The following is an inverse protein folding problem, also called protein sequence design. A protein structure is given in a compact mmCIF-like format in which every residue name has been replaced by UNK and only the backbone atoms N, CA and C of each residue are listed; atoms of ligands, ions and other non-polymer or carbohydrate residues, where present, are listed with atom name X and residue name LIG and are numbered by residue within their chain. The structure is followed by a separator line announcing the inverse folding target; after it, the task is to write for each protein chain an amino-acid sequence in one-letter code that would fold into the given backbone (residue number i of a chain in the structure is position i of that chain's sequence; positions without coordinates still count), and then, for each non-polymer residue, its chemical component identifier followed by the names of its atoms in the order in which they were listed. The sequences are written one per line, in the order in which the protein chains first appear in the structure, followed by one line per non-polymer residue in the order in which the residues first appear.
data_IF_838843144629
#
_entry.id   IF_838843144629
#
_cell.length_a   1.000
_cell.length_b   1.000
_cell.length_c   1.000
_cell.angle_alpha   90.00
_cell.angle_beta   90.00
_cell.angle_gamma   90.00
#
_symmetry.space_group_name_H-M   'P 1'
#
loop_
_entity.id
_entity.type
_entity.pdbx_description
1 polymer ?
#
# COMPACT_ATOMS: atom_id res chain seq x y z
N UNK A 1 16.23 38.44 13.37
CA UNK A 1 15.24 37.67 12.72
C UNK A 1 14.86 38.79 11.28
N UNK A 2 15.30 37.56 9.88
CA UNK A 2 14.78 38.33 8.44
C UNK A 2 13.92 36.32 8.03
N UNK A 3 13.03 36.81 7.85
CA UNK A 3 12.37 35.53 6.82
C UNK A 3 12.36 36.20 5.72
N UNK A 4 13.25 34.80 4.97
CA UNK A 4 13.14 35.23 3.25
C UNK A 4 12.63 34.10 2.57
N UNK A 5 11.71 34.10 1.95
CA UNK A 5 10.31 33.51 1.39
C UNK A 5 10.86 33.75 -0.18
N UNK A 6 11.24 32.43 -0.33
CA UNK A 6 12.08 32.68 -1.97
C UNK A 6 11.14 31.09 -2.72
N UNK A 7 10.47 31.41 -3.28
CA UNK A 7 9.81 30.18 -4.18
C UNK A 7 11.14 30.12 -5.30
N UNK A 8 10.80 28.27 -5.64
CA UNK A 8 11.76 28.38 -6.57
C UNK A 8 10.46 27.73 -7.69
N UNK A 9 10.57 27.91 -8.77
CA UNK A 9 9.54 27.03 -9.86
C UNK A 9 10.40 26.20 -10.91
N UNK A 10 10.13 25.33 -10.62
CA UNK A 10 11.04 24.51 -11.40
C UNK A 10 10.18 23.74 -13.13
N UNK A 11 10.79 24.18 -14.27
CA UNK A 11 10.46 23.93 -15.57
C UNK A 11 10.65 22.77 -15.75
N UNK A 12 9.57 21.70 -16.42
CA UNK A 12 9.57 20.43 -17.09
C UNK A 12 10.23 21.33 -18.09
N UNK A 13 11.38 20.34 -18.81
CA UNK A 13 12.02 20.13 -20.35
C UNK A 13 11.65 18.64 -20.41
N UNK A 14 10.96 18.75 -21.30
CA UNK A 14 10.64 16.92 -22.08
C UNK A 14 12.06 17.16 -23.08
N UNK A 15 12.80 15.99 -22.16
CA UNK A 15 13.93 15.23 -23.51
C UNK A 15 13.40 14.42 -23.80
N UNK A 16 13.37 14.43 -25.18
CA UNK A 16 13.37 12.83 -25.97
C UNK A 16 14.01 12.19 -26.12
N UNK A 17 14.84 11.41 -25.06
CA UNK A 17 15.65 10.09 -24.99
C UNK A 17 15.47 9.17 -26.43
N UNK A 18 15.96 9.63 -27.33
CA UNK A 18 16.01 8.06 -28.20
C UNK A 18 17.60 7.64 -28.16
N UNK A 19 17.86 6.49 -27.81
CA UNK A 19 19.17 5.79 -27.62
C UNK A 19 19.87 5.51 -27.06
N UNK A 20 19.42 4.58 -25.90
CA UNK A 20 20.44 3.58 -25.23
C UNK A 20 20.39 2.38 -25.24
N UNK A 21 20.71 1.87 -26.40
CA UNK A 21 21.14 0.01 -26.52
C UNK A 21 21.65 -0.58 -24.62
N UNK A 22 20.59 -0.82 -24.14
CA UNK A 22 21.30 -1.45 -22.70
C UNK A 22 21.31 -3.31 -23.28
N UNK A 23 22.67 -3.71 -22.98
CA UNK A 23 22.55 -4.77 -23.37
C UNK A 23 22.30 -5.96 -22.26
N UNK A 24 21.60 -6.99 -23.03
CA UNK A 24 20.65 -7.82 -21.77
C UNK A 24 21.66 -7.99 -20.49
N UNK A 25 20.95 -7.65 -19.32
CA UNK A 25 20.80 -7.51 -18.45
C UNK A 25 20.41 -9.13 -17.48
N UNK A 26 21.57 -9.91 -17.38
CA UNK A 26 21.75 -11.62 -17.06
C UNK A 26 20.84 -11.68 -16.29
N UNK A 27 19.72 -12.30 -16.33
CA UNK A 27 19.03 -12.99 -15.28
C UNK A 27 18.21 -12.23 -14.19
N UNK A 28 17.27 -11.58 -14.38
CA UNK A 28 16.36 -11.02 -13.65
C UNK A 28 14.94 -11.41 -13.94
N UNK A 29 14.79 -13.00 -13.12
CA UNK A 29 13.09 -13.04 -13.20
C UNK A 29 12.22 -11.51 -12.88
N UNK A 30 11.19 -11.04 -13.32
CA UNK A 30 10.83 -10.16 -13.69
C UNK A 30 10.04 -9.99 -11.93
N UNK A 31 10.93 -9.00 -10.75
CA UNK A 31 10.58 -8.41 -9.81
C UNK A 31 9.23 -8.18 -9.75
N UNK A 32 8.39 -9.22 -9.47
CA UNK A 32 6.67 -9.22 -9.50
C UNK A 32 6.12 -8.23 -8.59
N UNK A 33 6.16 -7.19 -8.98
CA UNK A 33 5.36 -6.04 -8.03
C UNK A 33 3.61 -6.51 -8.06
N UNK A 34 3.24 -6.50 -7.32
CA UNK A 34 1.81 -6.79 -7.24
C UNK A 34 1.08 -5.49 -7.27
N UNK A 35 0.03 -5.18 -7.52
CA UNK A 35 -0.93 -4.39 -7.33
C UNK A 35 -2.45 -4.82 -6.95
N UNK A 36 -3.00 -4.77 -5.83
CA UNK A 36 -4.04 -4.98 -5.14
C UNK A 36 -5.19 -4.41 -4.81
N UNK A 37 -6.69 -3.73 -5.47
CA UNK A 37 -7.10 -2.86 -4.98
C UNK A 37 -7.87 -3.45 -3.42
N UNK A 38 -7.92 -2.44 -2.24
CA UNK A 38 -9.07 -2.76 -1.49
C UNK A 38 -10.63 -2.27 -1.76
N UNK A 39 -11.38 -2.18 -1.58
CA UNK A 39 -12.56 -2.32 -2.24
C UNK A 39 -14.42 -2.63 -1.50
N UNK A 40 -14.35 -1.78 -0.37
CA UNK A 40 -15.52 -1.86 0.51
C UNK A 40 -15.93 -0.20 0.17
N UNK A 41 -17.42 -0.24 0.90
CA UNK A 41 -18.54 1.08 0.60
C UNK A 41 -18.41 1.55 -0.94
N UNK A 42 -18.47 2.85 -0.95
CA UNK A 42 -17.69 3.60 -2.03
C UNK A 42 -16.84 4.33 -2.43
N UNK A 43 -15.79 3.22 -1.89
CA UNK A 43 -14.07 4.05 -1.89
C UNK A 43 -13.55 2.48 -2.83
N UNK A 44 -12.59 2.78 -3.58
CA UNK A 44 -11.58 1.69 -4.06
C UNK A 44 -10.37 2.50 -3.79
N UNK A 45 -9.10 1.86 -3.40
CA UNK A 45 -7.97 2.31 -2.78
C UNK A 45 -7.11 0.86 -3.20
N UNK A 46 -5.90 1.06 -4.42
CA UNK A 46 -5.14 0.63 -4.77
C UNK A 46 -3.56 0.78 -4.04
N UNK A 47 -3.22 -0.50 -3.48
CA UNK A 47 -2.12 -0.77 -2.52
C UNK A 47 -1.25 -1.43 -3.63
N UNK A 48 0.07 -1.34 -3.23
CA UNK A 48 1.11 -1.92 -4.35
C UNK A 48 2.30 -2.81 -3.35
N UNK A 49 2.41 -3.70 -3.76
CA UNK A 49 4.03 -4.60 -3.22
C UNK A 49 5.05 -4.25 -3.05
N UNK A 50 5.50 -2.56 -3.25
CA UNK A 50 6.25 -1.85 -3.01
C UNK A 50 6.50 -0.75 -2.18
N UNK A 51 5.23 -0.69 -1.20
CA UNK A 51 4.69 0.19 -0.09
C UNK A 51 4.32 1.49 -0.94
N UNK A 52 3.78 2.01 -2.26
CA UNK A 52 3.48 2.58 -2.79
C UNK A 52 1.65 2.29 -2.81
N UNK A 53 0.83 3.15 -2.87
CA UNK A 53 -0.19 3.22 -2.37
C UNK A 53 -1.07 4.20 -2.80
N UNK A 54 -2.39 4.51 -3.41
CA UNK A 54 -3.31 5.20 -3.97
C UNK A 54 -2.69 5.54 -5.47
N UNK A 55 -2.22 4.11 -5.99
CA UNK A 55 -1.84 4.60 -7.53
C UNK A 55 -2.23 3.36 -8.45
N UNK A 56 -2.66 3.12 -9.53
CA UNK A 56 -2.78 2.43 -10.05
C UNK A 56 -1.90 1.75 -11.40
N UNK A 57 -1.44 0.45 -11.44
CA UNK A 57 -0.36 0.41 -12.75
C UNK A 57 -0.24 0.61 -13.84
N UNK A 58 -1.10 1.76 -14.37
CA UNK A 58 -0.87 2.41 -15.13
C UNK A 58 -0.48 3.76 -14.89
N UNK A 59 -0.18 3.95 -13.76
CA UNK A 59 0.38 5.31 -13.06
C UNK A 59 -0.32 6.07 -12.61
N UNK A 60 -1.67 6.19 -13.10
CA UNK A 60 -2.61 7.10 -12.65
C UNK A 60 -3.58 6.99 -10.98
N UNK A 61 -3.96 7.73 -11.12
CA UNK A 61 -4.63 8.14 -9.23
C UNK A 61 -5.54 6.60 -9.26
N UNK A 62 -5.15 6.37 -7.97
CA UNK A 62 -5.77 4.68 -7.87
C UNK A 62 -7.05 4.95 -6.91
N UNK A 63 -7.22 5.74 -5.72
CA UNK A 63 -7.70 6.45 -4.62
C UNK A 63 -9.16 6.67 -5.52
N UNK A 64 -10.45 6.16 -5.85
CA UNK A 64 -11.31 6.47 -6.15
C UNK A 64 -12.54 6.93 -5.44
N UNK A 65 -13.13 7.90 -5.17
CA UNK A 65 -14.46 8.36 -4.55
C UNK A 65 -15.14 9.23 -4.97
N UNK A 66 -16.69 9.15 -5.19
CA UNK A 66 -17.19 7.90 -5.27
C UNK A 66 -16.72 6.67 -6.28
N UNK A 67 -16.18 5.62 -5.55
CA UNK A 67 -16.19 4.31 -6.57
C UNK A 67 -16.90 4.07 -7.49
N UNK A 68 -16.72 4.01 -8.89
CA UNK A 68 -17.52 3.96 -10.12
C UNK A 68 -17.38 4.90 -10.68
N UNK A 69 -17.27 6.25 -10.44
CA UNK A 69 -17.75 7.66 -10.82
C UNK A 69 -16.24 8.12 -11.52
N UNK A 70 -15.29 7.14 -11.54
CA UNK A 70 -14.00 7.68 -12.27
C UNK A 70 -13.15 9.37 -11.27
N UNK A 71 -13.66 9.12 -10.71
CA UNK A 71 -13.42 10.52 -9.56
C UNK A 71 -12.31 9.99 -8.59
N UNK A 72 -11.47 10.93 -8.58
CA UNK A 72 -9.88 10.26 -7.68
C UNK A 72 -9.96 11.59 -7.14
N UNK A 73 -9.73 10.84 -5.13
CA UNK A 73 -9.22 11.52 -4.52
C UNK A 73 -7.97 11.96 -3.84
N UNK A 74 -6.99 10.91 -4.46
CA UNK A 74 -5.65 11.23 -4.08
C UNK A 74 -4.96 10.39 -5.50
N UNK A 75 -3.69 10.87 -6.07
CA UNK A 75 -2.93 10.83 -7.10
C UNK A 75 -1.91 9.44 -6.97
N UNK A 76 -0.88 9.87 -5.57
CA UNK A 76 0.14 8.86 -5.33
C UNK A 76 0.31 9.03 -3.82
N UNK A 77 0.55 7.81 -3.07
CA UNK A 77 0.87 7.97 -1.88
C UNK A 77 1.61 6.84 -1.77
N UNK A 78 2.12 6.90 -0.38
CA UNK A 78 3.29 6.02 -0.09
C UNK A 78 4.45 6.08 0.97
N UNK A 79 5.03 4.95 1.78
CA UNK A 79 5.92 4.62 3.04
C UNK A 79 7.05 5.44 3.13
N UNK A 80 7.46 6.69 3.98
CA UNK A 80 8.08 7.19 3.50
C UNK A 80 9.35 6.86 4.85
N UNK A 81 10.33 6.25 5.38
CA UNK A 81 11.23 5.84 6.44
C UNK A 81 12.86 7.17 6.57
N UNK A 82 13.13 8.02 7.40
CA UNK A 82 13.83 8.09 7.83
C UNK A 82 14.20 8.35 9.27
N UNK A 83 15.71 7.61 8.99
CA UNK A 83 16.36 7.68 10.78
C UNK A 83 18.28 8.26 10.69
N UNK A 84 18.88 8.47 11.73
CA UNK A 84 19.84 8.95 11.84
C UNK A 84 20.68 7.52 12.27
N UNK A 85 21.41 6.79 11.54
CA UNK A 85 22.15 5.29 11.74
C UNK A 85 23.68 6.09 12.72
N UNK A 86 23.76 6.21 13.67
CA UNK A 86 24.99 5.96 13.55
C UNK A 86 25.38 8.01 13.64
N UNK A 87 26.26 8.25 12.64
CA UNK A 87 26.85 10.03 11.56
C UNK A 87 25.86 9.95 10.60
N UNK A 88 25.33 8.67 10.04
CA UNK A 88 24.36 8.77 8.56
C UNK A 88 23.09 9.62 8.88
N UNK A 89 22.23 9.93 8.21
CA UNK A 89 20.71 9.92 7.90
C UNK A 89 20.42 9.07 6.45
N UNK A 90 19.85 8.38 6.60
CA UNK A 90 19.26 7.17 5.88
C UNK A 90 17.81 7.63 5.48
N UNK A 91 17.38 7.23 4.50
CA UNK A 91 15.95 7.64 3.74
C UNK A 91 15.65 6.38 3.18
N UNK A 92 14.45 6.01 3.08
CA UNK A 92 13.68 5.37 1.86
C UNK A 92 12.49 5.59 2.09
N UNK A 93 11.55 5.61 0.79
CA UNK A 93 10.76 5.68 0.42
C UNK A 93 10.01 5.27 -0.50
N UNK A 94 8.50 5.30 -0.83
CA UNK A 94 8.08 5.38 -1.65
C UNK A 94 7.08 6.18 -2.47
N UNK A 95 7.18 6.97 -3.26
CA UNK A 95 6.21 7.94 -4.15
C UNK A 95 6.69 7.94 -5.41
N UNK A 96 5.97 7.81 -6.53
CA UNK A 96 5.97 7.78 -8.26
C UNK A 96 7.14 6.88 -8.58
N UNK A 97 8.47 6.47 -7.69
CA UNK A 97 9.36 5.07 -7.53
C UNK A 97 9.51 4.93 -6.02
N UNK A 98 10.09 3.50 -6.05
CA UNK A 98 9.64 2.73 -4.93
C UNK A 98 10.84 2.12 -4.60
N UNK A 99 11.93 2.57 -3.17
CA UNK A 99 12.68 1.76 -3.00
C UNK A 99 12.47 0.45 -2.27
N UNK A 100 11.29 0.16 -1.30
CA UNK A 100 11.27 -1.26 -1.12
C UNK A 100 10.45 -2.67 -2.27
N UNK A 101 10.74 -3.64 -1.43
CA UNK A 101 10.58 -4.72 -2.78
C UNK A 101 9.82 -5.82 -1.49
N UNK A 102 8.90 -6.43 -2.24
CA UNK A 102 8.43 -7.58 -1.68
C UNK A 102 9.52 -8.47 -0.89
N UNK A 103 9.26 -8.94 0.70
CA UNK A 103 10.29 -9.47 0.99
C UNK A 103 10.44 -8.91 2.70
N UNK A 104 11.45 -9.51 3.15
CA UNK A 104 11.86 -9.29 4.80
C UNK A 104 13.57 -9.86 4.80
N UNK A 105 13.77 -8.79 6.19
CA UNK A 105 15.00 -9.05 6.27
C UNK A 105 15.57 -10.66 7.34
N UNK A 106 16.66 -11.01 6.86
CA UNK A 106 16.78 -12.88 7.71
C UNK A 106 17.97 -12.19 8.72
N UNK A 107 17.72 -13.18 9.53
CA UNK A 107 18.85 -12.92 10.56
C UNK A 107 20.66 -12.51 10.69
N UNK A 108 20.91 -12.60 9.18
CA UNK A 108 22.14 -12.07 8.50
C UNK A 108 21.95 -10.22 8.63
N UNK A 109 21.15 -10.04 8.36
CA UNK A 109 20.93 -9.11 7.88
C UNK A 109 20.50 -8.45 6.45
N UNK A 110 20.57 -9.92 5.54
CA UNK A 110 20.16 -9.57 4.85
C UNK A 110 18.85 -9.55 3.95
N UNK A 111 18.43 -8.68 2.63
CA UNK A 111 17.25 -8.94 2.16
C UNK A 111 16.90 -10.69 1.52
N UNK A 112 15.92 -10.70 1.57
CA UNK A 112 15.03 -12.34 1.20
C UNK A 112 13.42 -11.73 0.62
N UNK A 113 13.12 -12.73 -0.32
CA UNK A 113 11.49 -12.67 -0.98
C UNK A 113 11.25 -11.77 -2.05
N UNK A 114 12.24 -11.15 -2.31
CA UNK A 114 11.82 -10.18 -3.55
C UNK A 114 11.45 -10.67 -4.94
N UNK A 115 12.00 -12.34 -5.50
CA UNK A 115 11.68 -13.06 -6.10
C UNK A 115 11.10 -14.15 -6.22
N UNK A 116 10.44 -14.30 -4.66
CA UNK A 116 9.41 -15.21 -4.00
C UNK A 116 7.83 -14.87 -4.21
N UNK A 117 7.62 -15.62 -4.70
CA UNK A 117 5.86 -15.52 -5.37
C UNK A 117 5.18 -15.45 -3.90
N UNK A 118 5.53 -15.79 -2.70
CA UNK A 118 4.53 -15.77 -1.55
C UNK A 118 4.55 -14.56 -0.67
N UNK A 119 5.79 -13.46 -1.17
CA UNK A 119 5.90 -12.23 -0.63
C UNK A 119 4.81 -11.26 -1.34
N UNK A 120 3.80 -11.50 -1.60
CA UNK A 120 2.79 -10.60 -2.25
C UNK A 120 1.69 -10.22 -1.49
N UNK A 121 0.91 -9.60 -1.88
CA UNK A 121 -0.42 -9.10 -1.62
C UNK A 121 -1.07 -10.18 -0.79
N UNK A 122 -1.96 -10.02 0.61
CA UNK A 122 -3.08 -11.11 0.86
C UNK A 122 -3.87 -10.42 1.01
N UNK A 123 -5.47 -10.89 0.44
CA UNK A 123 -6.68 -10.26 0.84
C UNK A 123 -7.77 -10.91 1.14
N UNK A 124 -7.80 -10.90 2.27
CA UNK A 124 -9.07 -11.73 3.21
C UNK A 124 -10.31 -10.81 3.02
N UNK A 125 -11.42 -11.58 2.84
CA UNK A 125 -12.63 -10.36 3.14
C UNK A 125 -13.46 -11.45 4.20
N UNK A 126 -14.14 -10.52 5.10
CA UNK A 126 -14.91 -11.39 6.14
C UNK A 126 -15.85 -12.01 5.86
N UNK A 127 -15.69 -13.51 6.46
CA UNK A 127 -16.70 -14.64 6.06
C UNK A 127 -16.43 -15.22 5.10
N UNK A 128 -15.94 -14.94 4.20
CA UNK A 128 -15.25 -15.84 2.82
C UNK A 128 -13.73 -16.67 3.71
N UNK A 129 -13.81 -17.85 3.99
CA UNK A 129 -12.36 -19.14 4.81
C UNK A 129 -12.29 -19.85 3.45
N UNK A 130 -13.29 -19.87 2.50
CA UNK A 130 -12.46 -20.76 1.43
C UNK A 130 -11.49 -19.91 0.06
N UNK A 131 -11.35 -18.46 0.24
CA UNK A 131 -10.64 -17.88 -1.20
C UNK A 131 -9.16 -18.40 -0.49
N UNK A 132 -8.00 -18.62 -1.58
CA UNK A 132 -6.95 -18.98 -1.43
C UNK A 132 -5.94 -18.14 -0.55
N UNK A 133 -6.65 -16.59 -0.54
CA UNK A 133 -5.74 -15.89 0.66
C UNK A 133 -5.98 -16.08 2.14
N UNK A 134 -7.22 -16.84 2.29
CA UNK A 134 -7.56 -16.80 3.28
C UNK A 134 -7.20 -18.38 4.00
N UNK A 135 -6.73 -19.73 3.05
CA UNK A 135 -5.97 -20.68 3.25
C UNK A 135 -4.63 -20.62 2.94
N UNK A 136 -4.11 -20.16 2.88
CA UNK A 136 -2.58 -19.58 2.46
C UNK A 136 -1.90 -18.46 3.16
N UNK A 137 -2.74 -17.59 4.23
CA UNK A 137 -2.41 -16.98 5.23
C UNK A 137 -1.28 -16.90 5.79
N UNK A 138 -0.77 -15.37 5.48
CA UNK A 138 1.08 -15.47 5.93
C UNK A 138 1.20 -14.89 6.88
N UNK A 139 0.80 -15.84 8.46
CA UNK A 139 1.21 -15.64 9.82
C UNK A 139 2.27 -15.98 9.81
N UNK A 140 3.17 -16.68 9.19
CA UNK A 140 4.68 -17.10 8.91
C UNK A 140 5.92 -15.48 8.83
N UNK A 141 5.25 -14.42 7.97
CA UNK A 141 5.61 -12.91 7.16
C UNK A 141 4.93 -12.48 8.55
N UNK A 142 4.44 -12.44 9.44
CA UNK A 142 3.82 -11.78 10.82
C UNK A 142 2.34 -11.20 10.57
N UNK A 143 1.43 -11.82 9.61
CA UNK A 143 -0.04 -11.38 9.44
C UNK A 143 -0.39 -11.66 10.90
N UNK A 144 -1.37 -10.85 10.76
CA UNK A 144 -2.19 -10.93 12.61
C UNK A 144 -2.86 -12.16 12.74
N UNK A 145 -2.99 -13.20 13.74
CA UNK A 145 -4.04 -14.27 13.87
C UNK A 145 -4.73 -13.98 14.89
N UNK A 146 -6.33 -15.08 14.69
CA UNK A 146 -7.06 -14.50 15.91
C UNK A 146 -6.93 -15.40 17.24
N UNK A 147 -7.00 -15.28 18.20
CA UNK A 147 -7.03 -16.76 19.21
C UNK A 147 -7.22 -18.10 19.26
N UNK A 148 -8.03 -18.45 18.10
CA UNK A 148 -7.66 -19.83 17.68
C UNK A 148 -6.45 -20.14 16.58
N UNK A 149 -5.97 -19.15 16.47
CA UNK A 149 -4.85 -19.80 15.15
C UNK A 149 -5.13 -18.99 13.58
N UNK A 150 -6.57 -18.82 13.31
CA UNK A 150 -6.82 -18.52 12.10
C UNK A 150 -6.74 -16.95 11.75
N UNK A 151 -6.70 -16.50 10.53
CA UNK A 151 -6.41 -15.19 9.93
C UNK A 151 -7.76 -14.42 10.60
N UNK A 152 -7.35 -13.72 10.91
CA UNK A 152 -7.99 -12.53 11.78
C UNK A 152 -8.38 -11.31 10.49
N UNK A 153 -9.63 -11.19 10.88
CA UNK A 153 -10.33 -10.31 10.25
C UNK A 153 -11.01 -8.79 10.75
N UNK A 154 -9.70 -8.13 10.81
CA UNK A 154 -9.86 -6.48 11.22
C UNK A 154 -10.92 -6.18 10.48
N UNK A 155 -11.46 -6.12 9.45
CA UNK A 155 -12.30 -5.48 8.96
C UNK A 155 -13.26 -6.20 7.81
N UNK A 156 -13.99 -5.68 6.98
CA UNK A 156 -14.29 -6.36 5.93
C UNK A 156 -14.08 -6.75 4.55
N UNK A 157 -12.83 -5.99 4.46
CA UNK A 157 -11.73 -6.36 3.78
C UNK A 157 -10.31 -6.46 4.33
N UNK A 158 -9.67 -7.43 4.81
CA UNK A 158 -8.31 -6.98 5.38
C UNK A 158 -7.09 -7.49 4.55
N UNK A 159 -6.11 -6.69 4.34
CA UNK A 159 -5.06 -7.08 3.51
C UNK A 159 -3.65 -7.14 4.42
N UNK A 160 -2.69 -7.79 3.97
CA UNK A 160 -1.60 -8.16 4.54
C UNK A 160 -0.27 -8.23 3.47
N UNK A 161 0.48 -7.49 3.89
CA UNK A 161 2.24 -7.80 2.82
C UNK A 161 3.59 -7.12 3.53
N UNK A 162 4.50 -8.23 3.46
CA UNK A 162 5.71 -7.82 3.59
C UNK A 162 6.60 -6.98 3.18
N UNK A 163 6.71 -6.04 3.17
CA UNK A 163 8.41 -4.97 2.34
C UNK A 163 9.27 -4.92 3.01
N UNK A 164 10.84 -4.57 2.48
CA UNK A 164 11.93 -4.65 2.69
C UNK A 164 12.12 -3.35 1.69
N UNK A 165 13.36 -2.20 2.64
CA UNK A 165 14.25 -1.47 1.51
C UNK A 165 15.48 -1.98 1.48
N UNK A 166 15.78 -3.19 2.14
CA UNK A 166 17.51 -4.00 2.40
C UNK A 166 17.83 -3.96 1.23
N UNK A 167 17.62 -3.93 -0.26
CA UNK A 167 17.83 -3.90 -1.58
C UNK A 167 18.95 -3.27 -1.55
N UNK A 168 20.31 -2.79 -1.50
CA UNK A 168 20.62 -1.46 -1.79
C UNK A 168 21.01 -1.12 -2.99
N UNK A 169 20.84 -2.24 -4.18
CA UNK A 169 20.51 -1.97 -5.78
C UNK A 169 19.17 -1.08 -5.75
N UNK A 170 18.54 -1.39 -5.25
CA UNK A 170 16.84 -0.02 -5.08
C UNK A 170 16.60 1.14 -4.93
N UNK A 171 18.34 1.46 -4.01
CA UNK A 171 18.02 2.61 -3.78
C UNK A 171 18.96 4.00 -4.42
N UNK A 172 18.09 4.01 -5.56
CA UNK A 172 18.71 4.85 -6.92
C UNK A 172 17.79 5.99 -6.90
N UNK A 173 17.00 6.52 -6.63
CA UNK A 173 15.89 7.49 -6.72
C UNK A 173 16.44 8.58 -5.36
N UNK A 174 16.15 10.12 -5.65
CA UNK A 174 16.63 11.32 -4.96
C UNK A 174 14.30 11.08 -4.58
N UNK A 175 14.38 11.44 -3.02
CA UNK A 175 14.76 11.53 -1.72
C UNK A 175 15.05 10.11 -1.18
N UNK A 176 16.60 9.59 -1.37
CA UNK A 176 16.59 8.13 -0.88
C UNK A 176 17.82 7.31 -1.22
N UNK A 177 18.32 7.49 -2.40
CA UNK A 177 19.81 7.57 -2.70
C UNK A 177 20.91 7.42 -1.35
N UNK A 178 20.49 6.64 -0.94
CA UNK A 178 21.09 6.41 0.61
C UNK A 178 21.14 4.89 0.86
N UNK A 179 22.60 4.39 1.62
CA UNK A 179 22.51 3.15 2.31
C UNK A 179 21.09 2.88 2.62
N UNK A 180 20.39 1.55 2.10
CA UNK A 180 19.01 1.15 3.23
C UNK A 180 19.15 0.79 4.76
N UNK A 181 17.68 1.12 5.24
CA UNK A 181 17.93 1.10 6.28
C UNK A 181 17.73 -0.02 6.97
N UNK A 182 17.65 -1.15 6.02
CA UNK A 182 17.13 -2.61 6.53
C UNK A 182 16.05 -2.79 7.18
N UNK A 183 14.95 -1.91 7.10
CA UNK A 183 13.84 -1.73 7.47
C UNK A 183 12.80 -2.70 7.06
N UNK A 184 12.52 -3.60 7.52
CA UNK A 184 10.82 -4.76 7.37
C UNK A 184 10.07 -4.06 7.80
N UNK A 185 8.90 -3.91 6.81
CA UNK A 185 7.82 -3.22 7.14
C UNK A 185 6.27 -4.36 6.76
N UNK A 186 5.64 -4.90 7.78
CA UNK A 186 4.81 -5.69 7.98
C UNK A 186 3.29 -4.79 7.67
N UNK A 187 2.70 -4.51 6.80
CA UNK A 187 1.83 -3.61 6.37
C UNK A 187 0.42 -4.32 6.68
N UNK A 188 -0.65 -3.74 7.46
CA UNK A 188 -1.96 -4.32 7.56
C UNK A 188 -2.44 -3.42 6.96
N UNK A 189 -3.58 -3.63 6.28
CA UNK A 189 -4.82 -3.10 5.51
C UNK A 189 -5.58 -3.34 5.80
N UNK A 190 -6.99 -2.43 6.48
CA UNK A 190 -8.49 -3.04 6.62
C UNK A 190 -9.39 -1.45 6.22
N UNK A 191 -10.37 -2.42 5.66
CA UNK A 191 -11.63 -1.30 5.72
C UNK A 191 -12.91 -2.12 6.36
N UNK A 192 -13.76 -1.68 6.78
CA UNK A 192 -15.25 -1.58 7.71
C UNK A 192 -16.07 -1.02 7.03
N UNK A 193 -17.27 -2.30 6.11
CA UNK A 193 -18.39 -1.34 5.91
C UNK A 193 -19.22 -1.38 7.27
N UNK A 194 -19.72 -0.01 7.40
CA UNK A 194 -20.84 0.33 8.20
C UNK A 194 -21.81 0.03 7.60
N UNK A 195 -22.84 -1.04 8.11
CA UNK A 195 -24.47 -1.16 8.24
C UNK A 195 -25.02 0.16 8.62
N UNK A 196 -25.16 1.00 7.98
CA UNK A 196 -26.44 1.68 8.34
C UNK A 196 -27.67 0.99 8.26
N UNK A 197 -27.82 0.92 9.78
CA UNK A 197 -29.47 0.34 10.43
C UNK A 197 -29.99 1.73 9.74
N UNK A 198 -30.44 1.36 8.94
CA UNK A 198 -32.03 2.35 8.19
C UNK A 198 -32.49 2.05 9.81
N UNK A 199 -32.44 3.38 10.47
CA UNK A 199 -33.79 3.75 11.32
C UNK A 199 -34.92 2.76 10.84
N UNK A 200 -35.53 1.87 10.96
CA UNK A 200 -36.90 1.57 11.00
C UNK A 200 -37.84 2.91 11.20
N UNK A 201 -38.34 3.60 10.27
CA UNK A 201 -39.08 4.21 10.90
C UNK A 201 -40.67 4.03 11.59
N UNK A 202 -40.47 4.23 12.53
CA UNK A 202 -41.47 4.47 13.76
C UNK A 202 -42.91 4.64 13.06
N UNK A 203 -43.39 3.58 13.20
CA UNK A 203 -44.91 3.47 12.82
C UNK A 203 -45.81 4.69 13.74
N UNK A 204 -46.18 5.91 12.50
CA UNK A 204 -46.72 7.00 13.30
C UNK A 204 -47.77 6.76 13.90
N UNK A 205 -48.14 6.22 15.16
CA UNK A 205 -48.85 5.84 15.90
C UNK A 205 -49.88 7.05 15.93
N UNK A 206 -51.09 6.87 15.15
CA UNK A 206 -52.26 7.81 14.57
C UNK A 206 -52.49 8.47 15.96
N UNK A 207 -52.13 9.67 15.97
CA UNK A 207 -53.44 10.66 16.62
C UNK A 207 -54.62 11.45 15.98
N UNK A 208 -55.37 10.49 15.94
CA UNK A 208 -56.83 10.94 15.57
C UNK A 208 -57.49 12.34 16.45
N UNK A 209 -57.19 13.47 15.94
CA UNK A 209 -57.98 14.27 17.19
C UNK A 209 -59.18 14.12 16.05
N UNK A 210 -60.28 13.67 16.57
CA UNK A 210 -61.83 13.81 16.48
C UNK A 210 -62.36 14.91 17.37
N UNK A 211 -63.46 15.67 16.94
CA UNK A 211 -63.89 16.62 16.63
C UNK A 211 -64.96 16.85 18.68
N UNK A 212 -64.38 18.03 19.13
CA UNK A 212 -65.72 19.08 19.80
C UNK A 212 -65.03 20.38 19.55
#
# INVERSE_FOLDING_TARGET
MRIIISFLLTLVLSANWTGVTVGPLSGNSPVTIEYRAMETNNIRAWFCSDGSFNTLPSGNAGFEWPKGFGRYARFVSGIWLGAKVQNDTLITHAFYDAQYLPGYIDSNGNPQGWNDPDYRIYSIIKGDTLSQDYLNWPSSQGAYLNSSGKPYFLGTQTMFYSITDGYADHHTSFPGNTAPLKAQILQTNWHIRRRILRMLSLPSSGLSTEVT
#
